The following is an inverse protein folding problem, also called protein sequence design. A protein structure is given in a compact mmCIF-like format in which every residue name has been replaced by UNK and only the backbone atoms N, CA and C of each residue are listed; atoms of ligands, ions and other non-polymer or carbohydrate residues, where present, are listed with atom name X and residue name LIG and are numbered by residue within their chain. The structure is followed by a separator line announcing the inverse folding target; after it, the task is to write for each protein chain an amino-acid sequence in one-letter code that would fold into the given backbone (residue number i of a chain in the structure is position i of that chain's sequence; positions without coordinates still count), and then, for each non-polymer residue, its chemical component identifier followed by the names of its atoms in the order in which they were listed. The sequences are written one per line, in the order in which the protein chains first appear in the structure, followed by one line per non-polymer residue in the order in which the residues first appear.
data_IF_157023027969
#
_entry.id   IF_157023027969
#
_cell.length_a   1.000
_cell.length_b   1.000
_cell.length_c   1.000
_cell.angle_alpha   90.00
_cell.angle_beta   90.00
_cell.angle_gamma   90.00
#
_symmetry.space_group_name_H-M   'P 1'
#
loop_
_entity.id
_entity.type
_entity.pdbx_description
1 polymer ?
#
# COMPACT_ATOMS: atom_id res chain seq x y z
N UNK A 1 15.47 16.45 -2.68
CA UNK A 1 16.91 16.65 -1.95
C UNK A 1 17.69 15.14 -1.58
N UNK A 2 18.46 14.51 -2.54
CA UNK A 2 19.27 13.33 -2.82
C UNK A 2 20.60 13.61 -1.59
N UNK A 3 20.59 13.65 -0.24
CA UNK A 3 21.74 13.29 0.55
C UNK A 3 22.51 11.79 0.31
N UNK A 4 23.84 12.55 -0.48
CA UNK A 4 25.05 10.96 -0.52
C UNK A 4 25.50 11.41 1.24
N UNK A 5 25.13 9.67 1.67
CA UNK A 5 25.97 9.14 2.84
C UNK A 5 26.80 8.00 2.37
N UNK A 6 28.02 8.70 2.96
CA UNK A 6 29.16 7.65 2.89
C UNK A 6 28.98 7.25 4.37
N UNK A 7 28.72 5.92 4.82
CA UNK A 7 29.25 5.13 6.08
C UNK A 7 30.79 4.33 6.27
N UNK A 8 30.97 5.22 7.71
CA UNK A 8 32.16 5.21 7.91
C UNK A 8 31.71 4.22 9.40
N UNK A 9 32.36 3.18 8.98
CA UNK A 9 32.89 2.17 10.93
C UNK A 9 33.82 2.38 11.48
N UNK A 10 33.08 2.98 12.79
CA UNK A 10 34.50 3.24 14.03
C UNK A 10 33.79 2.12 15.21
N UNK A 11 34.63 1.01 14.84
CA UNK A 11 35.15 0.73 16.21
C UNK A 11 34.72 -1.10 16.35
N UNK A 12 36.41 -1.50 16.12
CA UNK A 12 37.33 -2.59 16.38
C UNK A 12 36.58 -4.50 16.80
N UNK A 13 36.58 -5.20 15.99
CA UNK A 13 37.06 -6.55 16.52
C UNK A 13 38.00 -6.99 15.65
N UNK A 14 38.93 -7.70 15.38
CA UNK A 14 40.12 -8.32 14.67
C UNK A 14 39.86 -9.38 14.27
N UNK A 15 38.86 -9.59 12.76
CA UNK A 15 38.81 -10.65 12.04
C UNK A 15 38.84 -9.77 10.60
N UNK A 16 39.79 -10.47 9.82
CA UNK A 16 40.22 -10.35 8.19
C UNK A 16 39.96 -9.27 7.59
N UNK A 17 41.06 -9.15 7.23
CA UNK A 17 41.39 -7.43 5.93
C UNK A 17 40.80 -8.03 4.71
N UNK A 18 39.51 -7.79 4.42
CA UNK A 18 39.01 -7.78 3.01
C UNK A 18 38.71 -6.28 3.03
N UNK A 19 39.63 -4.92 2.22
CA UNK A 19 38.26 -4.00 1.83
C UNK A 19 37.24 -3.91 1.83
N UNK A 20 36.09 -4.04 2.44
CA UNK A 20 34.97 -4.07 1.59
C UNK A 20 34.54 -2.54 1.57
N UNK A 21 34.68 -2.61 -0.41
CA UNK A 21 34.40 -1.05 -1.24
C UNK A 21 33.26 -0.66 -0.17
N UNK A 22 33.26 0.62 0.47
CA UNK A 22 32.44 1.37 0.79
C UNK A 22 30.90 1.08 -0.20
N UNK A 23 29.94 0.80 0.16
CA UNK A 23 28.73 0.02 -0.36
C UNK A 23 28.26 1.79 -0.98
N UNK A 24 28.06 2.26 -1.76
CA UNK A 24 27.50 3.58 -2.36
C UNK A 24 25.48 3.61 -2.24
N UNK A 25 25.19 4.21 -1.10
CA UNK A 25 23.51 4.12 -0.87
C UNK A 25 22.80 5.24 -1.39
N UNK A 26 22.08 5.22 -2.25
CA UNK A 26 20.57 6.37 -2.38
C UNK A 26 19.71 6.40 -1.45
N UNK A 27 19.65 7.76 -0.99
CA UNK A 27 18.48 7.95 0.15
C UNK A 27 17.62 8.67 -0.36
N UNK A 28 16.21 7.49 -0.63
CA UNK A 28 14.97 8.44 -1.10
C UNK A 28 14.40 9.20 0.41
N UNK A 29 14.51 11.05 -0.02
CA UNK A 29 14.07 11.98 1.48
C UNK A 29 12.38 12.35 0.66
N UNK A 30 11.91 11.85 0.98
CA UNK A 30 10.31 12.07 0.85
C UNK A 30 10.05 13.83 0.87
N UNK A 31 10.76 14.42 1.02
CA UNK A 31 10.93 16.13 1.25
C UNK A 31 10.00 16.84 -0.06
N UNK A 32 8.74 16.25 -0.30
CA UNK A 32 8.11 16.94 -1.36
C UNK A 32 7.57 16.59 -2.65
N UNK A 33 9.38 16.54 -3.01
CA UNK A 33 9.35 16.31 -4.84
C UNK A 33 9.27 14.82 -5.04
N UNK A 34 9.02 13.35 -4.46
CA UNK A 34 9.19 12.29 -4.60
C UNK A 34 7.65 11.91 -4.79
N UNK A 35 6.71 12.91 -4.31
CA UNK A 35 4.61 12.61 -4.00
C UNK A 35 4.66 13.17 -5.73
N UNK A 36 5.41 14.25 -6.18
CA UNK A 36 5.21 15.08 -7.33
C UNK A 36 5.65 14.55 -8.36
N UNK A 37 6.68 13.55 -8.23
CA UNK A 37 6.83 12.40 -9.40
C UNK A 37 5.78 11.60 -9.25
N UNK A 38 5.57 10.79 -8.00
CA UNK A 38 5.04 9.83 -7.69
C UNK A 38 3.63 10.36 -8.78
N UNK A 39 3.20 11.59 -8.26
CA UNK A 39 1.64 11.73 -9.22
C UNK A 39 1.63 12.12 -10.49
N UNK A 40 2.73 12.46 -10.83
CA UNK A 40 3.15 12.51 -12.70
C UNK A 40 3.75 11.41 -12.79
N UNK A 41 3.92 10.18 -12.49
CA UNK A 41 4.25 8.63 -13.08
C UNK A 41 3.29 8.04 -13.10
N UNK A 42 2.03 8.48 -11.68
CA UNK A 42 1.29 7.65 -11.78
C UNK A 42 0.17 8.06 -12.47
N UNK A 43 0.25 9.62 -12.98
CA UNK A 43 -0.47 10.45 -14.13
C UNK A 43 0.00 9.89 -15.85
N UNK A 44 1.16 9.58 -15.71
CA UNK A 44 1.49 8.87 -16.98
C UNK A 44 1.74 7.35 -16.98
N UNK A 45 1.19 6.59 -16.08
CA UNK A 45 0.86 5.41 -16.30
C UNK A 45 -0.43 4.94 -15.82
N UNK A 46 -1.22 6.40 -15.51
CA UNK A 46 -2.51 7.06 -16.49
C UNK A 46 -3.89 5.75 -16.65
N UNK A 47 -3.60 5.32 -16.18
CA UNK A 47 -4.23 4.12 -16.85
C UNK A 47 -4.59 2.81 -15.24
N UNK A 48 -3.68 2.12 -14.54
CA UNK A 48 -4.18 1.09 -13.64
C UNK A 48 -4.98 1.85 -12.80
N UNK A 49 -4.74 2.71 -12.08
CA UNK A 49 -5.85 3.58 -10.80
C UNK A 49 -6.83 4.17 -10.93
N UNK A 50 -7.48 4.76 -12.40
CA UNK A 50 -8.18 5.12 -13.25
C UNK A 50 -9.59 4.00 -13.65
N UNK A 51 -8.68 3.29 -14.29
CA UNK A 51 -9.61 1.96 -14.74
C UNK A 51 -9.36 0.90 -13.69
N UNK A 52 -8.78 0.70 -12.57
CA UNK A 52 -9.33 -0.15 -11.49
C UNK A 52 -10.96 0.36 -11.17
N UNK A 53 -11.06 1.94 -10.73
CA UNK A 53 -12.03 2.86 -10.25
C UNK A 53 -13.30 2.59 -11.38
N UNK A 54 -12.44 2.67 -12.87
CA UNK A 54 -13.73 2.52 -13.63
C UNK A 54 -14.70 1.02 -13.87
N UNK A 55 -13.78 0.05 -13.63
CA UNK A 55 -14.01 -1.07 -13.40
C UNK A 55 -15.02 -1.65 -11.69
N UNK A 56 -14.71 -0.42 -11.13
CA UNK A 56 -16.15 -0.32 -9.44
C UNK A 56 -14.99 -1.05 -8.86
N UNK A 57 -13.69 -1.03 -8.95
CA UNK A 57 -12.98 -1.68 -7.90
C UNK A 57 -12.04 -0.72 -7.08
N UNK A 58 -11.82 -0.97 -6.02
CA UNK A 58 -11.28 0.14 -5.30
C UNK A 58 -9.66 -0.26 -4.56
N UNK A 59 -8.79 0.36 -5.72
CA UNK A 59 -7.15 0.37 -5.75
C UNK A 59 -6.68 0.86 -4.73
N UNK A 60 -5.61 0.26 -4.53
CA UNK A 60 -4.56 0.99 -3.09
C UNK A 60 -3.31 1.88 -3.88
N UNK A 61 -3.57 3.15 -3.96
CA UNK A 61 -2.26 3.85 -4.66
C UNK A 61 -1.06 4.26 -3.94
N UNK A 62 -0.75 3.60 -2.80
CA UNK A 62 0.70 3.71 -2.13
C UNK A 62 1.16 2.60 -2.10
N UNK A 63 0.36 1.40 -2.58
CA UNK A 63 1.53 0.00 -3.14
C UNK A 63 2.07 0.02 -4.29
N UNK A 64 1.17 0.64 -5.38
CA UNK A 64 0.94 0.84 -7.01
C UNK A 64 2.66 2.26 -6.84
N UNK A 65 2.01 3.26 -6.30
CA UNK A 65 3.53 4.12 -5.91
C UNK A 65 4.94 3.41 -5.34
N UNK A 66 4.64 2.85 -3.87
CA UNK A 66 6.09 2.20 -4.02
C UNK A 66 6.27 1.00 -5.12
N UNK A 67 5.36 0.47 -5.27
CA UNK A 67 6.05 -0.61 -6.42
C UNK A 67 6.81 -0.18 -7.79
N UNK A 68 5.97 0.99 -8.28
CA UNK A 68 6.21 1.50 -9.79
C UNK A 68 7.21 2.64 -9.88
N UNK A 69 6.97 3.42 -8.59
CA UNK A 69 8.17 4.77 -8.70
C UNK A 69 9.23 4.42 -7.37
N UNK A 70 9.05 4.29 -6.34
CA UNK A 70 9.91 4.35 -5.59
C UNK A 70 11.09 3.06 -5.36
N UNK A 71 10.15 2.11 -5.69
CA UNK A 71 10.81 0.39 -5.93
C UNK A 71 11.66 0.79 -7.32
N UNK A 72 10.64 0.70 -8.84
CA UNK A 72 10.77 0.91 -9.97
C UNK A 72 11.44 2.22 -9.84
N UNK A 73 11.43 2.96 -10.72
CA UNK A 73 11.50 4.40 -11.05
C UNK A 73 12.91 5.14 -10.80
N UNK A 74 12.50 5.06 -9.10
CA UNK A 74 13.46 6.04 -8.05
C UNK A 74 15.12 4.40 -8.13
N UNK A 75 14.60 2.91 -8.01
CA UNK A 75 15.49 1.97 -7.96
C UNK A 75 16.09 2.43 -9.08
N UNK A 76 15.96 2.18 -10.34
CA UNK A 76 16.28 2.06 -11.69
C UNK A 76 17.06 3.31 -11.80
N UNK A 77 17.06 4.58 -11.62
CA UNK A 77 17.65 5.72 -11.48
C UNK A 77 18.99 5.80 -10.85
N UNK A 78 18.85 5.07 -9.53
CA UNK A 78 19.72 4.89 -8.45
C UNK A 78 20.67 4.08 -8.39
N UNK A 79 21.20 3.01 -9.20
CA UNK A 79 21.22 2.12 -9.70
C UNK A 79 21.93 2.29 -10.70
N UNK A 80 21.46 2.65 -12.04
CA UNK A 80 21.95 3.01 -13.57
C UNK A 80 22.39 4.37 -13.66
N UNK A 81 21.70 5.37 -13.15
CA UNK A 81 22.27 6.95 -13.50
C UNK A 81 23.13 7.66 -12.32
N UNK A 82 23.04 6.86 -10.76
CA UNK A 82 23.82 7.61 -10.02
C UNK A 82 24.85 6.43 -9.67
N UNK A 83 25.06 5.20 -10.36
CA UNK A 83 25.78 4.28 -9.80
C UNK A 83 25.82 3.45 -8.60
N UNK A 84 24.99 3.82 -7.75
CA UNK A 84 24.50 3.41 -6.42
C UNK A 84 24.35 1.74 -6.32
N UNK A 85 24.89 1.06 -5.30
CA UNK A 85 24.63 -0.37 -4.94
C UNK A 85 23.68 -0.56 -4.51
N UNK A 86 22.95 0.01 -3.86
CA UNK A 86 21.16 0.18 -3.26
C UNK A 86 20.93 1.36 -3.13
N UNK A 87 19.56 0.84 -2.69
CA UNK A 87 18.46 2.65 -1.93
C UNK A 87 18.13 2.13 -0.91
N UNK A 88 17.98 3.04 0.14
CA UNK A 88 17.43 3.60 1.61
C UNK A 88 16.24 4.00 1.48
N UNK A 89 15.34 3.70 2.11
CA UNK A 89 14.28 4.28 2.31
C UNK A 89 13.37 4.11 3.97
N UNK A 90 13.00 5.42 4.15
CA UNK A 90 12.20 5.15 6.13
C UNK A 90 10.63 4.69 5.68
N UNK A 91 10.73 3.49 5.06
CA UNK A 91 10.31 2.56 5.48
C UNK A 91 10.08 1.93 6.79
N UNK A 92 9.04 1.27 7.96
CA UNK A 92 9.29 0.44 8.46
C UNK A 92 8.58 -1.06 8.10
N UNK A 93 10.14 -1.54 7.49
CA UNK A 93 10.00 -2.25 7.26
C UNK A 93 11.38 -3.34 7.56
N UNK A 94 11.79 -4.73 7.41
CA UNK A 94 13.04 -5.52 7.54
C UNK A 94 13.08 -6.19 6.05
N UNK A 95 14.03 -6.58 6.36
CA UNK A 95 14.55 -7.54 4.98
C UNK A 95 15.76 -8.56 6.09
N UNK A 96 15.34 -10.21 5.64
CA UNK A 96 16.28 -11.25 6.14
C UNK A 96 16.67 -11.93 4.93
N UNK A 97 18.12 -12.13 4.99
CA UNK A 97 18.42 -13.44 3.89
C UNK A 97 18.17 -14.70 4.81
N UNK A 98 17.51 -15.63 3.75
CA UNK A 98 17.28 -16.67 4.23
C UNK A 98 17.70 -17.73 3.18
N UNK A 99 18.64 -18.61 3.43
CA UNK A 99 19.23 -19.43 2.22
C UNK A 99 19.25 -19.01 0.55
N UNK A 100 20.24 -17.58 1.05
CA UNK A 100 20.84 -16.62 -0.48
C UNK A 100 19.56 -15.80 -0.53
N UNK A 101 18.36 -16.12 -0.18
CA UNK A 101 16.81 -15.49 -1.23
C UNK A 101 16.58 -14.34 0.42
N UNK A 102 17.24 -13.00 -0.30
CA UNK A 102 16.49 -11.61 0.60
C UNK A 102 15.37 -11.38 0.83
N UNK A 103 14.32 -11.73 1.81
CA UNK A 103 13.08 -12.02 1.89
C UNK A 103 12.65 -10.25 2.56
N UNK A 104 11.44 -10.24 2.28
CA UNK A 104 10.72 -8.70 3.23
C UNK A 104 9.80 -9.30 4.66
N UNK A 105 11.01 -8.57 5.92
CA UNK A 105 9.98 -9.41 7.27
C UNK A 105 9.60 -7.57 7.78
N UNK A 106 8.56 -7.92 8.59
CA UNK A 106 8.09 -6.67 9.41
C UNK A 106 8.90 -6.64 10.41
N UNK A 107 9.18 -5.04 10.72
CA UNK A 107 10.04 -4.54 11.17
C UNK A 107 9.79 -4.91 13.22
N UNK A 108 10.42 -4.10 13.93
CA UNK A 108 10.21 -4.39 15.32
C UNK A 108 9.51 -3.29 15.93
N UNK A 109 8.69 -2.48 14.98
CA UNK A 109 7.39 -1.45 16.03
C UNK A 109 6.83 -2.43 14.64
N UNK A 110 5.66 -2.97 15.03
CA UNK A 110 4.19 -3.64 15.04
C UNK A 110 3.47 -2.63 14.21
N UNK A 111 3.41 -1.79 15.37
CA UNK A 111 2.38 -0.54 15.28
C UNK A 111 2.46 0.40 14.07
N UNK A 112 3.68 0.34 13.42
CA UNK A 112 4.16 0.92 12.47
C UNK A 112 4.95 0.27 10.64
N UNK A 113 4.64 -1.21 11.12
CA UNK A 113 4.59 -2.06 9.98
C UNK A 113 4.32 -1.61 8.99
N UNK A 114 4.50 -1.21 7.49
CA UNK A 114 4.69 -1.10 6.16
C UNK A 114 4.67 -1.91 5.35
N UNK A 115 5.00 -3.07 5.94
CA UNK A 115 5.20 -4.39 4.77
C UNK A 115 4.24 -4.98 4.22
N UNK A 116 2.81 -4.74 4.35
CA UNK A 116 1.60 -4.41 3.70
C UNK A 116 1.69 -3.69 2.35
N UNK A 117 2.32 -2.22 2.18
CA UNK A 117 2.52 -1.76 1.29
C UNK A 117 3.65 -1.70 0.12
N UNK A 118 4.65 -2.47 0.63
CA UNK A 118 5.45 -3.57 -0.11
C UNK A 118 5.64 -4.44 -0.64
N UNK A 119 4.40 -5.07 -0.45
CA UNK A 119 3.39 -6.25 -0.52
C UNK A 119 3.99 -6.89 -2.56
N UNK A 120 3.89 -6.04 -3.25
CA UNK A 120 4.14 -6.06 -4.23
C UNK A 120 5.37 -5.81 -4.95
N UNK A 121 6.38 -5.68 -3.67
CA UNK A 121 8.04 -5.72 -4.49
C UNK A 121 8.36 -6.98 -4.96
N UNK A 122 9.16 -7.37 -5.74
CA UNK A 122 9.61 -8.73 -6.10
C UNK A 122 11.50 -8.79 -5.27
N UNK A 123 11.41 -10.25 -5.65
CA UNK A 123 12.67 -10.81 -4.74
C UNK A 123 13.92 -9.77 -5.21
N UNK A 124 14.10 -9.12 -6.35
CA UNK A 124 14.93 -8.57 -6.73
C UNK A 124 14.70 -7.59 -6.83
N UNK A 125 14.01 -6.44 -6.81
CA UNK A 125 14.08 -5.04 -6.11
C UNK A 125 14.46 -5.26 -4.55
N UNK A 126 13.70 -6.52 -4.02
CA UNK A 126 14.66 -6.17 -2.01
C UNK A 126 15.72 -6.38 -1.78
N UNK A 127 16.60 -6.95 -2.96
CA UNK A 127 17.47 -7.05 -3.37
C UNK A 127 18.75 -5.81 -2.99
N UNK A 128 18.31 -4.75 -3.35
CA UNK A 128 19.01 -3.79 -3.77
C UNK A 128 18.03 -2.58 -2.72
N UNK A 129 17.47 -3.27 -1.11
CA UNK A 129 17.02 -2.21 -0.91
C UNK A 129 17.69 -2.02 0.69
N UNK A 130 17.64 -1.08 1.23
CA UNK A 130 18.03 -0.90 2.82
C UNK A 130 16.58 -0.37 3.59
N UNK A 131 15.99 -0.89 4.41
CA UNK A 131 15.38 -0.21 5.94
C UNK A 131 15.96 0.32 7.07
N UNK A 132 16.74 1.08 6.95
CA UNK A 132 17.39 1.91 8.35
C UNK A 132 16.51 1.95 9.68
N UNK A 133 15.49 1.78 9.29
CA UNK A 133 14.26 1.59 10.43
C UNK A 133 13.97 0.69 10.99
N UNK A 134 14.14 -0.48 10.26
CA UNK A 134 13.56 -1.34 10.91
C UNK A 134 14.02 -2.19 12.35
N UNK A 135 15.11 -1.79 12.94
CA UNK A 135 15.11 -2.27 14.29
C UNK A 135 14.87 -0.59 15.50
N UNK A 136 13.92 0.23 14.81
CA UNK A 136 13.32 1.27 15.86
C UNK A 136 12.01 1.18 15.73
N UNK A 137 11.69 1.24 16.85
CA UNK A 137 10.71 2.25 17.06
C UNK A 137 10.04 3.44 16.67
N UNK A 138 9.51 4.06 16.38
CA UNK A 138 8.52 5.52 16.10
C UNK A 138 9.30 6.05 17.36
N UNK A 139 9.19 6.41 18.80
CA UNK A 139 9.39 6.73 19.58
C UNK A 139 11.03 7.35 19.55
N UNK A 140 11.77 5.87 19.70
CA UNK A 140 13.33 6.07 18.90
C UNK A 140 13.85 6.66 18.26
N UNK A 141 12.87 6.85 17.04
CA UNK A 141 13.39 7.82 15.96
C UNK A 141 13.23 9.36 16.47
N UNK A 142 11.88 9.06 16.68
CA UNK A 142 11.61 10.92 17.06
C UNK A 142 12.60 11.33 17.95
N UNK A 143 13.55 10.36 18.63
CA UNK A 143 14.22 10.65 20.07
C UNK A 143 15.38 10.67 19.92
N UNK A 144 15.95 10.12 18.76
CA UNK A 144 17.18 10.38 17.62
C UNK A 144 17.25 11.45 16.85
N UNK A 145 16.18 11.93 15.91
CA UNK A 145 15.95 12.99 15.15
C UNK A 145 15.71 14.28 16.33
N UNK A 146 15.17 14.45 17.11
CA UNK A 146 15.55 15.34 18.47
C UNK A 146 17.02 15.63 18.89
N UNK A 147 17.52 14.00 19.57
CA UNK A 147 19.03 14.63 19.87
C UNK A 147 20.27 14.94 18.89
N UNK A 148 19.48 14.72 17.61
CA UNK A 148 20.75 15.11 16.35
C UNK A 148 20.34 16.45 15.72
N UNK A 149 19.05 17.38 16.62
CA UNK A 149 18.32 18.99 15.75
C UNK A 149 17.82 18.44 15.10
N UNK A 150 17.52 17.42 14.50
CA UNK A 150 16.37 17.50 13.06
C UNK A 150 14.89 18.57 13.40
N UNK A 151 15.04 19.39 12.49
CA UNK A 151 13.18 20.17 13.30
C UNK A 151 12.22 19.50 12.28
N UNK A 152 12.56 18.48 11.98
CA UNK A 152 11.23 17.63 11.71
C UNK A 152 10.81 16.40 12.38
N UNK A 153 11.54 16.59 13.79
CA UNK A 153 11.32 15.34 15.01
C UNK A 153 9.97 15.30 15.60
N UNK A 154 8.82 16.65 15.51
CA UNK A 154 7.55 16.33 15.91
C UNK A 154 6.99 16.39 14.45
N UNK A 155 7.37 16.74 13.32
CA UNK A 155 6.34 16.62 12.58
C UNK A 155 5.18 15.40 12.95
N UNK A 156 3.83 15.70 12.86
CA UNK A 156 2.90 15.14 12.28
C UNK A 156 2.77 14.15 11.14
N UNK A 157 3.23 12.37 11.44
CA UNK A 157 3.03 11.25 10.18
C UNK A 157 2.21 11.39 9.51
N UNK A 158 2.45 11.77 8.12
CA UNK A 158 1.50 11.66 6.64
C UNK A 158 0.53 11.04 6.94
N UNK A 159 -1.06 11.56 6.93
CA UNK A 159 -2.18 10.83 6.45
C UNK A 159 -2.79 11.14 5.23
N UNK A 160 -2.97 10.09 4.92
CA UNK A 160 -3.69 10.02 3.23
C UNK A 160 -3.18 9.31 2.61
N UNK A 161 -3.76 9.78 1.09
CA UNK A 161 -2.68 9.27 -0.39
C UNK A 161 -1.43 9.85 -0.39
N UNK A 162 -0.30 8.95 -0.61
CA UNK A 162 1.47 9.58 -0.38
C UNK A 162 1.39 10.77 -1.44
N UNK A 163 0.67 11.05 -2.62
CA UNK A 163 0.86 12.09 -3.53
C UNK A 163 -0.21 12.99 -3.37
N UNK A 164 -1.44 12.94 -3.06
CA UNK A 164 -2.32 13.72 -2.60
C UNK A 164 -2.49 14.76 -1.47
N UNK A 165 -1.70 13.88 -0.47
CA UNK A 165 -1.75 14.15 0.61
C UNK A 165 -2.92 14.31 1.43
N UNK A 166 -3.05 15.74 2.40
CA UNK A 166 -4.92 15.46 3.58
C UNK A 166 -6.00 16.06 2.65
N UNK A 167 -5.44 15.84 0.97
CA UNK A 167 -6.75 16.59 0.23
C UNK A 167 -7.50 15.54 -0.09
N UNK A 168 -9.10 16.01 -0.20
CA UNK A 168 -10.27 15.11 -0.68
C UNK A 168 -10.09 14.31 -1.48
N UNK A 169 -9.68 12.87 -1.55
CA UNK A 169 -9.60 12.23 -2.70
C UNK A 169 -10.80 11.68 -3.66
N UNK A 170 -11.61 12.14 -2.96
CA UNK A 170 -13.56 12.09 -4.06
C UNK A 170 -12.95 13.43 -5.07
N UNK A 171 -12.39 14.76 -4.23
CA UNK A 171 -11.82 15.59 -5.39
C UNK A 171 -10.91 15.57 -6.14
N UNK A 172 -9.84 14.60 -5.76
CA UNK A 172 -9.15 13.93 -7.09
C UNK A 172 -9.19 13.41 -7.95
N UNK A 173 -10.32 12.41 -7.52
CA UNK A 173 -10.99 11.33 -8.16
C UNK A 173 -11.81 11.95 -9.73
N UNK A 174 -12.77 12.87 -8.88
CA UNK A 174 -13.58 13.61 -9.81
C UNK A 174 -12.52 14.27 -11.23
N UNK A 175 -11.15 14.77 -11.43
CA UNK A 175 -10.51 15.36 -12.15
C UNK A 175 -10.47 14.12 -13.47
N UNK A 176 -10.78 12.81 -13.14
CA UNK A 176 -10.37 11.87 -14.39
C UNK A 176 -11.81 11.50 -14.74
N UNK A 177 -12.59 11.13 -13.77
CA UNK A 177 -14.07 10.35 -13.55
C UNK A 177 -15.08 10.85 -13.31
N UNK A 178 -16.36 11.19 -14.76
CA UNK A 178 -17.29 12.32 -14.69
C UNK A 178 -18.06 11.57 -13.05
N UNK A 179 -18.65 12.70 -12.66
CA UNK A 179 -19.93 12.44 -11.68
C UNK A 179 -20.86 12.26 -12.36
N UNK A 180 -21.51 11.20 -12.58
CA UNK A 180 -23.11 10.45 -13.08
C UNK A 180 -23.71 9.97 -11.34
N UNK A 181 -24.38 10.91 -11.82
CA UNK A 181 -25.62 10.29 -10.57
C UNK A 181 -26.28 9.16 -10.74
N UNK A 182 -26.50 8.30 -9.81
CA UNK A 182 -26.97 6.93 -10.01
C UNK A 182 -27.58 6.57 -8.74
N UNK A 183 -28.38 5.62 -8.36
CA UNK A 183 -28.86 5.05 -7.26
C UNK A 183 -28.64 3.96 -6.26
N UNK A 184 -28.91 4.31 -5.14
CA UNK A 184 -28.35 3.04 -3.83
C UNK A 184 -29.60 2.69 -3.96
N UNK A 185 -29.42 0.81 -4.13
CA UNK A 185 -30.00 -0.03 -3.87
C UNK A 185 -30.29 -0.79 -2.71
N UNK A 186 -31.36 -1.13 -1.78
CA UNK A 186 -31.24 -1.83 -0.67
C UNK A 186 -31.20 -3.26 -1.38
N UNK A 187 -29.88 -4.23 -1.16
CA UNK A 187 -30.01 -5.14 -1.43
C UNK A 187 -31.22 -6.24 -1.08
N UNK A 188 -31.96 -5.90 0.36
CA UNK A 188 -32.70 -7.05 0.68
C UNK A 188 -33.85 -6.92 0.16
N UNK A 189 -34.60 -5.55 0.07
CA UNK A 189 -36.02 -4.97 -0.39
C UNK A 189 -36.03 -4.93 -1.86
N UNK A 190 -34.78 -4.38 -2.96
CA UNK A 190 -33.98 -4.20 -4.01
C UNK A 190 -35.40 -2.56 -4.39
N UNK A 191 -35.05 -2.15 -3.41
CA UNK A 191 -35.62 -0.56 -3.35
C UNK A 191 -34.42 0.60 -3.49
N UNK A 192 -34.84 1.31 -3.67
CA UNK A 192 -34.24 2.82 -4.13
C UNK A 192 -33.90 3.73 -2.69
N UNK A 193 -33.00 3.94 -1.91
CA UNK A 193 -32.90 4.35 -1.01
C UNK A 193 -31.78 5.72 -0.68
N UNK A 194 -31.66 5.75 -2.08
CA UNK A 194 -31.25 7.26 -2.12
C UNK A 194 -30.43 7.12 -3.42
N UNK A 195 -29.48 8.61 -4.04
CA UNK A 195 -28.43 8.69 -4.52
C UNK A 195 -27.37 8.48 -4.27
N UNK A 196 -26.53 8.67 -5.28
CA UNK A 196 -25.14 8.75 -5.46
C UNK A 196 -24.49 9.37 -6.52
N UNK A 197 -23.06 9.72 -6.03
CA UNK A 197 -22.16 10.72 -7.26
C UNK A 197 -21.39 9.76 -8.53
N UNK A 198 -22.04 8.48 -8.15
CA UNK A 198 -21.72 7.63 -9.23
C UNK A 198 -20.39 6.50 -8.61
N UNK A 199 -20.63 4.80 -8.58
CA UNK A 199 -20.07 3.71 -8.23
C UNK A 199 -18.47 3.81 -8.09
N UNK A 200 -17.66 4.65 -8.68
CA UNK A 200 -16.45 4.85 -8.84
C UNK A 200 -15.63 5.29 -7.08
N UNK A 201 -16.81 6.28 -6.61
CA UNK A 201 -16.51 6.93 -5.83
C UNK A 201 -16.40 5.93 -4.03
N UNK A 202 -17.56 4.96 -4.08
CA UNK A 202 -17.89 4.21 -2.96
C UNK A 202 -17.11 2.69 -2.97
N UNK A 203 -16.38 2.67 -1.93
CA UNK A 203 -16.08 1.16 -1.15
C UNK A 203 -16.81 0.22 -0.92
N UNK A 204 -16.89 -1.29 -0.90
CA UNK A 204 -17.14 -2.12 -0.36
C UNK A 204 -17.07 -2.18 1.00
N UNK A 205 -18.08 -2.17 2.21
CA UNK A 205 -18.00 -1.68 3.67
C UNK A 205 -18.14 -0.50 3.56
N UNK A 206 -17.98 0.63 3.32
CA UNK A 206 -18.27 1.80 3.47
C UNK A 206 -19.84 2.65 3.89
N UNK A 207 -19.45 3.14 4.94
CA UNK A 207 -20.73 3.41 5.32
C UNK A 207 -21.23 5.01 5.73
N UNK A 208 -19.94 5.80 5.96
CA UNK A 208 -19.61 7.13 5.89
C UNK A 208 -19.76 7.62 4.45
N UNK A 209 -20.30 9.14 4.29
CA UNK A 209 -20.46 9.67 2.90
C UNK A 209 -20.87 8.83 2.11
N UNK A 210 -22.29 8.04 2.14
CA UNK A 210 -23.57 7.57 1.46
C UNK A 210 -24.45 8.69 1.71
N UNK A 211 -24.48 9.24 2.70
CA UNK A 211 -25.94 10.17 2.98
C UNK A 211 -27.07 10.14 2.79
N UNK A 212 -27.31 8.48 3.42
CA UNK A 212 -28.74 7.73 3.40
C UNK A 212 -29.39 8.09 5.03
N UNK A 213 -29.05 9.93 5.53
CA UNK A 213 -30.19 10.26 6.87
C UNK A 213 -31.04 10.19 6.42
N UNK A 214 -31.81 9.79 7.40
CA UNK A 214 -33.32 9.68 7.87
C UNK A 214 -33.71 8.19 7.73
N UNK A 215 -32.72 7.41 7.41
CA UNK A 215 -33.23 5.56 7.82
C UNK A 215 -33.37 5.25 8.81
N UNK A 216 -33.81 4.17 8.68
CA UNK A 216 -34.17 3.62 10.32
C UNK A 216 -32.38 2.83 11.08
N UNK A 217 -31.55 2.26 9.97
CA UNK A 217 -30.58 2.03 10.53
C UNK A 217 -29.38 2.78 9.31
N UNK A 218 -28.15 2.33 9.98
CA UNK A 218 -27.20 2.53 9.08
C UNK A 218 -26.88 1.59 7.70
N UNK A 219 -26.30 2.32 7.01
CA UNK A 219 -26.40 1.39 5.47
C UNK A 219 -24.69 0.59 5.08
N UNK A 220 -24.49 0.20 4.66
CA UNK A 220 -23.07 -0.33 4.07
C UNK A 220 -23.11 -0.44 3.00
N UNK A 221 -21.88 -0.11 2.27
CA UNK A 221 -22.14 -0.47 0.47
C UNK A 221 -22.06 -2.19 0.35
N UNK A 222 -22.49 -2.62 0.07
CA UNK A 222 -22.00 -4.60 -0.42
C UNK A 222 -21.99 -4.92 -1.36
N UNK A 223 -22.33 -4.11 -2.84
CA UNK A 223 -21.91 -4.20 -4.15
C UNK A 223 -21.80 -2.96 -5.31
N UNK A 224 -21.82 -3.70 -6.12
CA UNK A 224 -22.04 -2.23 -7.31
C UNK A 224 -22.40 -3.14 -8.77
N UNK A 225 -23.11 -2.42 -9.31
CA UNK A 225 -23.32 -2.49 -10.90
C UNK A 225 -22.72 -1.59 -11.74
N UNK A 226 -21.72 -1.64 -12.15
CA UNK A 226 -20.89 -0.56 -13.21
C UNK A 226 -21.73 0.00 -14.06
N UNK A 227 -22.28 -1.09 -14.76
CA UNK A 227 -23.34 -1.13 -16.12
C UNK A 227 -24.25 0.07 -15.96
N UNK A 228 -25.21 -0.51 -14.58
CA UNK A 228 -26.31 0.34 -14.83
C UNK A 228 -26.10 1.66 -13.37
N UNK A 229 -24.69 1.69 -13.18
CA UNK A 229 -24.54 3.09 -12.28
C UNK A 229 -25.35 3.00 -10.90
N UNK A 230 -24.94 1.61 -10.81
CA UNK A 230 -25.87 1.27 -8.96
C UNK A 230 -25.05 0.68 -8.26
N UNK A 231 -25.02 1.20 -6.63
CA UNK A 231 -24.36 1.02 -5.55
C UNK A 231 -25.26 0.36 -5.04
N UNK A 232 -25.03 -1.03 -4.17
CA UNK A 232 -26.08 -1.88 -3.85
C UNK A 232 -25.57 -1.74 -1.87
N UNK A 233 -26.47 -1.41 -1.39
CA UNK A 233 -26.27 -1.28 -0.07
C UNK A 233 -27.50 -2.18 0.65
N UNK A 234 -26.62 -2.50 2.19
CA UNK A 234 -27.57 -3.46 2.93
C UNK A 234 -27.61 -2.48 4.38
N UNK A 235 -28.63 -2.80 5.19
CA UNK A 235 -29.02 -2.09 6.26
C UNK A 235 -27.89 -3.00 7.55
N UNK A 236 -27.45 -2.17 8.70
CA UNK A 236 -26.48 -3.02 9.41
C UNK A 236 -27.31 -4.42 10.25
N UNK A 237 -28.46 -4.09 10.01
CA UNK A 237 -29.15 -5.85 10.84
C UNK A 237 -28.73 -7.01 10.15
N UNK A 238 -28.41 -6.88 9.17
CA UNK A 238 -28.36 -7.82 8.03
C UNK A 238 -27.08 -8.07 7.17
N UNK A 239 -25.91 -7.09 7.63
CA UNK A 239 -24.73 -6.47 6.95
C UNK A 239 -23.79 -7.70 6.79
N UNK A 240 -23.24 -8.55 7.74
CA UNK A 240 -22.98 -9.97 7.93
C UNK A 240 -23.34 -11.14 6.47
N UNK A 241 -24.23 -10.89 5.94
CA UNK A 241 -25.00 -11.63 5.10
C UNK A 241 -24.25 -11.48 3.88
N UNK A 242 -24.10 -10.26 3.78
CA UNK A 242 -23.78 -9.74 2.24
C UNK A 242 -22.15 -9.25 2.07
N UNK A 243 -21.65 -9.12 3.35
CA UNK A 243 -20.25 -8.30 3.82
C UNK A 243 -19.40 -9.56 4.35
N UNK A 244 -19.78 -11.01 4.76
CA UNK A 244 -18.77 -11.90 4.96
C UNK A 244 -18.57 -12.68 3.07
N UNK A 245 -16.71 -13.09 3.19
CA UNK A 245 -16.88 -13.39 2.60
C UNK A 245 -15.58 -14.79 3.19
N UNK A 246 -15.83 -15.99 2.13
CA UNK A 246 -15.09 -17.32 3.09
C UNK A 246 -13.46 -17.00 2.02
N UNK A 247 -13.31 -16.09 1.13
CA UNK A 247 -12.11 -16.12 0.30
C UNK A 247 -12.47 -15.23 -0.84
N UNK A 248 -11.19 -15.34 -1.34
CA UNK A 248 -11.46 -14.43 -2.85
C UNK A 248 -10.09 -14.79 -3.91
N UNK A 249 -10.34 -14.59 -4.83
CA UNK A 249 -9.36 -14.79 -6.12
C UNK A 249 -8.71 -13.58 -5.84
N UNK A 250 -7.22 -13.97 -6.36
CA UNK A 250 -5.74 -13.32 -6.28
C UNK A 250 -5.30 -13.15 -7.65
N UNK A 251 -4.65 -11.48 -7.96
CA UNK A 251 -4.61 -11.41 -9.21
C UNK A 251 -3.16 -10.01 -8.63
N UNK A 252 -2.27 -10.43 -10.20
CA UNK A 252 -0.97 -9.52 -9.64
C UNK A 252 -0.30 -9.90 -8.87
N UNK A 253 -0.32 -11.50 -8.03
CA UNK A 253 0.48 -11.57 -7.17
C UNK A 253 1.88 -11.66 -7.85
N UNK A 254 2.87 -11.09 -6.76
CA UNK A 254 4.47 -11.15 -6.96
C UNK A 254 4.97 -12.71 -5.98
N UNK A 255 5.97 -13.24 -6.49
CA UNK A 255 6.67 -14.16 -5.64
C UNK A 255 5.80 -15.73 -5.53
N UNK A 256 4.55 -15.35 -6.60
CA UNK A 256 3.62 -16.73 -6.65
C UNK A 256 4.24 -18.11 -6.32
N UNK A 257 5.13 -18.36 -6.96
CA UNK A 257 5.90 -19.76 -6.39
C UNK A 257 6.43 -20.08 -4.93
N UNK A 258 6.93 -18.85 -4.15
CA UNK A 258 7.20 -18.85 -3.09
C UNK A 258 5.71 -19.08 -2.53
N UNK A 259 4.48 -18.28 -2.54
CA UNK A 259 3.37 -18.45 -2.07
C UNK A 259 2.85 -19.90 -2.05
N UNK A 260 3.03 -20.35 -3.01
CA UNK A 260 2.47 -21.75 -3.28
C UNK A 260 3.27 -22.62 -2.27
N UNK A 261 4.32 -22.39 -1.94
CA UNK A 261 5.13 -23.68 -1.09
C UNK A 261 4.92 -23.26 0.45
N UNK A 262 4.66 -22.31 0.51
CA UNK A 262 4.73 -22.14 1.96
C UNK A 262 3.04 -22.40 2.73
N UNK A 263 3.73 -22.70 3.70
CA UNK A 263 2.71 -23.36 4.78
C UNK A 263 2.23 -22.31 5.86
N UNK A 264 0.88 -22.41 6.09
CA UNK A 264 0.24 -21.91 7.54
C UNK A 264 0.06 -20.64 6.84
N UNK A 265 0.28 -19.81 5.66
CA UNK A 265 -0.09 -18.31 5.49
C UNK A 265 -1.41 -17.92 6.06
N UNK A 266 -1.05 -16.92 6.41
CA UNK A 266 -1.65 -15.38 7.14
C UNK A 266 -2.15 -14.18 5.83
N UNK A 267 -3.23 -14.04 5.88
CA UNK A 267 -3.61 -12.56 5.01
C UNK A 267 -4.14 -11.43 5.56
N UNK A 268 -3.91 -10.16 4.65
CA UNK A 268 -4.25 -8.91 5.42
C UNK A 268 -4.63 -8.37 4.16
N UNK A 269 -6.29 -8.23 3.92
CA UNK A 269 -6.63 -8.00 3.18
C UNK A 269 -6.93 -6.04 3.03
N UNK A 270 -7.15 -5.64 4.31
CA UNK A 270 -7.10 -4.12 4.39
C UNK A 270 -5.70 -3.65 5.57
N UNK A 271 -5.30 -2.58 5.04
CA UNK A 271 -4.13 -1.82 6.15
C UNK A 271 -5.18 -1.58 7.31
N UNK A 272 -4.02 -1.83 8.32
CA UNK A 272 -4.33 -2.40 10.38
C UNK A 272 -5.52 -3.70 10.33
N UNK A 273 -6.06 -4.11 9.37
CA UNK A 273 -6.81 -5.21 9.58
C UNK A 273 -5.67 -6.89 10.25
N UNK A 274 -5.99 -7.01 11.18
CA UNK A 274 -5.72 -8.17 11.71
C UNK A 274 -5.46 -9.39 11.06
N UNK A 275 -4.59 -9.69 10.95
CA UNK A 275 -3.99 -11.30 9.80
C UNK A 275 -4.76 -12.25 9.92
N UNK A 276 -5.30 -12.95 9.28
CA UNK A 276 -6.22 -14.47 9.12
C UNK A 276 -5.56 -15.32 8.75
N UNK A 277 -5.83 -16.59 9.48
CA UNK A 277 -5.22 -17.89 8.55
C UNK A 277 -5.63 -18.06 7.18
N UNK A 278 -5.19 -18.10 6.43
CA UNK A 278 -5.96 -18.55 4.72
C UNK A 278 -5.19 -19.95 4.08
N UNK A 279 -5.94 -20.45 3.41
CA UNK A 279 -5.42 -22.12 2.67
C UNK A 279 -5.10 -20.83 1.10
N UNK A 280 -4.38 -21.07 0.52
CA UNK A 280 -3.84 -20.67 -0.69
C UNK A 280 -3.38 -21.82 -1.56
N UNK A 281 -4.77 -21.64 -2.75
CA UNK A 281 -4.90 -22.65 -4.05
C UNK A 281 -5.22 -22.45 -5.05
N UNK A 282 -5.37 -23.30 -5.95
CA UNK A 282 -5.46 -22.60 -7.13
C UNK A 282 -7.19 -23.37 -7.60
N UNK A 283 -7.87 -22.70 -8.32
CA UNK A 283 -9.07 -23.31 -8.60
C UNK A 283 -8.78 -24.07 -10.09
N UNK A 284 -10.26 -24.58 -10.37
CA UNK A 284 -10.34 -25.22 -11.45
C UNK A 284 -10.12 -24.74 -12.76
N UNK A 285 -9.81 -23.24 -12.93
CA UNK A 285 -9.00 -22.44 -14.08
C UNK A 285 -8.00 -22.49 -14.01
N UNK A 286 -7.00 -22.58 -13.11
CA UNK A 286 -6.05 -22.44 -12.87
C UNK A 286 -5.56 -20.93 -11.81
N UNK A 287 -6.51 -20.01 -11.47
CA UNK A 287 -6.74 -19.13 -10.88
C UNK A 287 -6.68 -18.91 -9.52
N UNK A 288 -5.32 -18.48 -8.82
CA UNK A 288 -4.47 -18.23 -7.44
C UNK A 288 -5.98 -17.47 -6.18
N UNK A 289 -6.60 -18.48 -5.02
CA UNK A 289 -7.46 -18.01 -4.36
C UNK A 289 -7.22 -18.33 -2.83
N UNK A 290 -7.33 -17.50 -1.96
CA UNK A 290 -7.01 -17.40 -0.47
C UNK A 290 -8.64 -17.47 0.18
#
# INVERSE_FOLDING_TARGET
MLLKCQAESSQRTNIINQAVKPLKVGVGLSGGVDSAVAALLLKQQGYEVIEEHKQGRTPNPDILCNRFVKFGSFLTYALKELRCDQIATGHYAATVNENGIKKLVKPKDANKDQTYFLSQLTAEQITHVIFPLAELTKLEVRTLAKNHGLTNHARKDSTGICFIGERNYAQFLQNYLPKKTGHFIDVSTNKIVGEHQGYAFYTIGQNKGLNLGGCVERYFVCGKNVDRNEVYVVGASQNEQFLNANGCTLTNLVNLEQIARTPGLHAKLRYRQQEVPVRFEFNNKNVPTI
#
